data_IF_507439583425
#
_entry.id   IF_507439583425
#
_cell.length_a   1.000
_cell.length_b   1.000
_cell.length_c   1.000
_cell.angle_alpha   90.00
_cell.angle_beta   90.00
_cell.angle_gamma   90.00
#
_symmetry.space_group_name_H-M   'P 1'
#
loop_
_entity.id
_entity.type
_entity.pdbx_description
1 polymer ?
#
# COMPACT_ATOMS: atom_id res chain seq x y z
N UNK A 1 2.43 -9.67 7.64
CA UNK A 1 3.51 -10.68 6.71
C UNK A 1 4.43 -10.33 6.77
N UNK A 2 5.75 -11.24 6.80
CA UNK A 2 6.94 -11.18 7.12
C UNK A 2 7.42 -11.38 5.49
N UNK A 3 7.96 -10.64 4.36
CA UNK A 3 8.24 -10.13 3.36
C UNK A 3 9.30 -11.31 2.80
N UNK A 4 10.44 -11.82 4.30
CA UNK A 4 11.16 -12.65 4.14
C UNK A 4 10.47 -14.15 3.62
N UNK A 5 9.94 -14.68 4.49
CA UNK A 5 8.89 -16.06 4.35
C UNK A 5 8.84 -16.06 2.38
N UNK A 6 9.06 -15.28 1.89
CA UNK A 6 8.30 -15.30 0.31
C UNK A 6 9.12 -14.83 -0.76
N UNK A 7 10.20 -13.55 -0.56
CA UNK A 7 10.89 -12.82 -1.37
C UNK A 7 12.11 -12.75 -0.83
N UNK A 8 12.82 -12.25 -1.64
CA UNK A 8 14.17 -12.29 -1.44
C UNK A 8 14.36 -10.71 -1.69
N UNK A 9 15.95 -10.31 -1.53
CA UNK A 9 16.38 -8.66 -1.04
C UNK A 9 15.77 -8.13 -2.35
N UNK A 10 15.61 -8.08 -3.48
CA UNK A 10 15.43 -7.85 -5.00
C UNK A 10 13.86 -7.91 -5.31
N UNK A 11 13.17 -8.63 -3.97
CA UNK A 11 11.88 -8.65 -4.26
C UNK A 11 11.29 -9.80 -5.53
N UNK A 12 12.12 -10.72 -5.73
CA UNK A 12 11.91 -12.26 -6.80
C UNK A 12 11.57 -13.15 -5.52
N UNK A 13 10.55 -14.14 -5.87
CA UNK A 13 10.34 -14.91 -4.90
C UNK A 13 11.11 -16.01 -4.43
N UNK A 14 11.24 -16.61 -3.60
CA UNK A 14 12.18 -17.33 -3.24
C UNK A 14 11.95 -19.10 -3.86
N UNK A 15 12.73 -19.98 -4.09
CA UNK A 15 13.00 -21.12 -4.43
C UNK A 15 11.91 -21.78 -3.42
N UNK A 16 10.72 -22.56 -3.98
CA UNK A 16 9.65 -23.71 -3.20
C UNK A 16 8.69 -22.85 -2.41
N UNK A 17 9.02 -21.04 -2.37
CA UNK A 17 7.88 -20.55 -1.99
C UNK A 17 6.12 -20.47 -2.08
N UNK A 18 5.98 -21.10 -3.34
CA UNK A 18 5.11 -20.85 -4.21
C UNK A 18 4.13 -22.12 -3.38
N UNK A 19 4.82 -23.42 -3.93
CA UNK A 19 4.22 -24.76 -3.49
C UNK A 19 4.40 -24.51 -1.58
N UNK A 20 5.05 -24.13 -0.70
CA UNK A 20 4.79 -24.55 0.10
C UNK A 20 3.41 -23.21 0.91
N UNK A 21 3.11 -22.22 0.16
CA UNK A 21 2.00 -21.24 0.58
C UNK A 21 1.03 -22.26 -0.54
N UNK A 22 1.10 -22.95 -1.31
CA UNK A 22 0.30 -23.08 -2.24
C UNK A 22 -0.76 -24.82 -1.06
N UNK A 23 0.08 -25.15 -0.62
CA UNK A 23 0.38 -26.14 0.66
C UNK A 23 0.15 -26.10 2.19
N UNK A 24 0.15 -25.20 2.55
CA UNK A 24 -0.25 -24.77 3.43
C UNK A 24 -2.06 -23.91 3.75
N UNK A 25 -2.21 -23.58 2.35
CA UNK A 25 -3.40 -23.27 2.45
C UNK A 25 -4.18 -24.18 1.51
N UNK A 26 -3.88 -24.80 1.26
CA UNK A 26 -4.94 -25.77 -0.19
C UNK A 26 -5.12 -25.03 -1.23
N UNK A 27 -4.42 -24.24 -1.74
CA UNK A 27 -4.53 -23.25 -2.85
C UNK A 27 -3.60 -23.72 -3.90
N UNK A 28 -4.38 -23.48 -5.05
CA UNK A 28 -3.52 -23.44 -6.24
C UNK A 28 -3.21 -22.34 -7.32
N UNK A 29 -2.32 -21.38 -6.49
CA UNK A 29 -1.38 -20.45 -6.83
C UNK A 29 -0.60 -19.75 -8.27
N UNK A 30 -1.40 -18.84 -8.81
CA UNK A 30 -0.83 -18.56 -10.24
C UNK A 30 0.38 -18.10 -10.11
N UNK A 31 0.52 -17.03 -9.41
CA UNK A 31 1.54 -16.28 -8.85
C UNK A 31 1.21 -15.81 -7.56
N UNK A 32 2.83 -14.68 -7.28
CA UNK A 32 2.38 -13.39 -5.68
C UNK A 32 3.45 -12.22 -6.63
N UNK A 33 3.00 -11.47 -6.35
CA UNK A 33 3.72 -9.94 -5.98
C UNK A 33 3.63 -9.36 -4.69
N UNK A 34 4.47 -8.19 -4.66
CA UNK A 34 5.03 -7.45 -3.28
C UNK A 34 4.65 -6.09 -3.61
N UNK A 35 3.72 -5.89 -2.83
CA UNK A 35 2.73 -3.84 -3.43
C UNK A 35 3.82 -3.27 -2.84
N UNK A 36 5.15 -2.89 -2.17
CA UNK A 36 6.15 -2.44 -2.24
C UNK A 36 7.16 -1.72 -3.39
N UNK A 37 7.70 -0.70 -3.63
CA UNK A 37 8.41 -0.37 -4.73
C UNK A 37 9.92 -1.15 -3.67
N UNK A 38 10.27 -1.59 -5.42
CA UNK A 38 11.94 -2.34 -5.31
C UNK A 38 12.67 -1.30 -4.56
N UNK A 39 12.92 0.42 -4.36
CA UNK A 39 13.38 0.86 -4.45
C UNK A 39 14.06 1.00 -2.64
N UNK A 40 13.36 0.54 -1.97
CA UNK A 40 13.31 0.60 -0.25
C UNK A 40 11.96 -0.45 -0.03
N UNK A 41 12.63 -1.74 0.21
CA UNK A 41 11.66 -3.37 0.31
C UNK A 41 11.40 -2.66 1.82
N UNK A 42 10.43 -2.51 2.13
CA UNK A 42 9.29 -2.68 4.06
C UNK A 42 9.72 -4.47 4.42
N UNK A 43 9.84 -4.72 5.58
CA UNK A 43 9.68 -5.76 5.80
C UNK A 43 8.59 -6.16 6.34
N UNK A 44 7.64 -5.76 6.33
CA UNK A 44 6.06 -5.75 6.87
C UNK A 44 5.54 -4.70 5.34
N UNK A 45 4.17 -5.28 4.49
CA UNK A 45 3.53 -4.99 3.66
C UNK A 45 2.96 -6.18 3.71
N UNK A 46 1.50 -5.66 2.80
CA UNK A 46 0.72 -6.62 1.57
C UNK A 46 1.31 -7.41 0.27
N UNK A 47 1.06 -8.79 0.41
CA UNK A 47 1.11 -9.02 -0.97
C UNK A 47 0.37 -9.39 -1.48
N UNK A 48 -0.02 -9.86 -3.03
CA UNK A 48 -1.02 -10.10 -3.52
C UNK A 48 -0.77 -11.47 -4.17
N UNK A 49 -1.52 -11.93 -3.90
CA UNK A 49 -2.16 -13.79 -4.74
C UNK A 49 -2.68 -13.67 -5.27
N UNK A 50 -2.14 -14.38 -6.71
CA UNK A 50 -3.02 -14.34 -7.67
C UNK A 50 -3.51 -16.05 -7.59
N UNK A 51 -4.97 -16.76 -7.81
CA UNK A 51 -5.31 -18.05 -7.66
C UNK A 51 -5.68 -18.00 -9.11
N UNK A 52 -5.98 -19.80 -9.00
CA UNK A 52 -6.22 -19.98 -10.67
C UNK A 52 -7.86 -20.67 -10.27
N UNK A 53 -8.38 -20.61 -9.18
CA UNK A 53 -9.72 -20.64 -9.14
C UNK A 53 -10.56 -19.63 -8.48
N UNK A 54 -11.54 -19.51 -8.81
CA UNK A 54 -12.69 -18.52 -7.96
C UNK A 54 -13.09 -19.22 -6.58
N UNK A 55 -13.04 -20.05 -6.32
CA UNK A 55 -13.83 -20.84 -5.06
C UNK A 55 -12.57 -20.62 -4.16
N UNK A 56 -11.63 -21.41 -4.68
CA UNK A 56 -10.73 -20.44 -3.69
C UNK A 56 -10.30 -19.24 -2.67
N UNK A 57 -10.51 -18.16 -4.07
CA UNK A 57 -10.30 -16.90 -3.68
C UNK A 57 -11.72 -16.62 -3.04
N UNK A 58 -12.84 -17.09 -2.88
CA UNK A 58 -14.21 -16.39 -2.76
C UNK A 58 -13.78 -17.21 -0.70
N UNK A 59 -13.58 -18.58 -0.64
CA UNK A 59 -13.13 -19.41 0.80
C UNK A 59 -12.33 -18.23 1.24
N UNK A 60 -10.99 -17.83 0.71
CA UNK A 60 -10.39 -17.47 1.64
C UNK A 60 -10.81 -15.91 2.04
N UNK A 61 -11.47 -15.29 0.85
CA UNK A 61 -12.17 -13.83 1.75
C UNK A 61 -13.23 -13.86 2.56
N UNK A 62 -14.14 -15.09 2.54
CA UNK A 62 -14.38 -15.64 3.62
C UNK A 62 -14.54 -15.93 4.73
N UNK A 63 -12.97 -16.49 5.23
CA UNK A 63 -12.34 -17.19 6.25
C UNK A 63 -11.30 -16.05 6.68
N UNK A 64 -11.07 -14.72 6.05
CA UNK A 64 -10.52 -13.48 6.40
C UNK A 64 -8.86 -14.10 6.74
N UNK A 65 -8.33 -15.31 6.45
CA UNK A 65 -6.96 -15.30 6.60
C UNK A 65 -5.95 -16.10 5.52
N UNK A 66 -4.62 -15.97 5.53
CA UNK A 66 -3.78 -16.64 4.61
C UNK A 66 -2.84 -17.36 5.36
N UNK A 67 -2.22 -18.38 5.50
CA UNK A 67 -1.14 -18.82 6.24
C UNK A 67 0.43 -18.63 5.02
N UNK A 68 1.34 -18.00 6.05
CA UNK A 68 2.67 -18.05 5.14
C UNK A 68 3.76 -18.18 6.01
N UNK A 69 3.94 -19.42 5.96
CA UNK A 69 5.26 -20.25 7.32
C UNK A 69 4.72 -20.41 8.28
N UNK A 70 3.32 -20.61 8.74
CA UNK A 70 2.25 -21.08 9.70
C UNK A 70 1.87 -19.71 10.61
N UNK A 71 2.26 -18.32 10.05
CA UNK A 71 1.60 -17.23 10.86
C UNK A 71 0.30 -17.23 9.61
N UNK A 72 -0.58 -16.80 10.32
CA UNK A 72 -1.97 -16.22 9.42
C UNK A 72 -1.92 -14.87 9.54
N UNK A 73 -2.35 -14.58 7.96
CA UNK A 73 -2.20 -12.92 7.51
C UNK A 73 -3.36 -12.56 7.00
N UNK A 74 -3.89 -11.75 7.49
CA UNK A 74 -5.52 -11.72 6.78
C UNK A 74 -5.26 -10.89 5.23
N UNK A 75 -6.96 -11.52 4.48
CA UNK A 75 -7.09 -11.46 3.47
C UNK A 75 -8.08 -10.30 2.65
N UNK A 76 -7.98 -9.45 2.01
CA UNK A 76 -8.97 -8.50 1.39
C UNK A 76 -8.64 -8.69 0.14
N UNK A 77 -9.59 -7.93 -0.81
CA UNK A 77 -9.74 -8.13 -2.07
C UNK A 77 -8.82 -7.09 -2.53
N UNK A 78 -7.76 -7.48 -3.85
CA UNK A 78 -6.87 -6.98 -4.10
C UNK A 78 -7.78 -5.84 -5.59
N UNK A 79 -7.57 -4.40 -5.31
CA UNK A 79 -8.01 -3.74 -7.00
C UNK A 79 -6.93 -3.00 -6.95
N UNK A 80 -6.64 -3.06 -8.30
CA UNK A 80 -5.69 -2.67 -8.64
C UNK A 80 -6.01 -0.90 -8.92
N UNK A 81 -5.94 -0.02 -8.29
CA UNK A 81 -5.86 1.59 -8.45
C UNK A 81 -4.87 1.90 -8.97
N UNK A 82 -4.96 2.30 -10.21
CA UNK A 82 -4.51 3.53 -11.16
C UNK A 82 -4.73 4.77 -10.28
N UNK A 83 -4.10 4.57 -9.55
CA UNK A 83 -4.05 6.45 -8.87
C UNK A 83 -4.01 7.60 -10.02
N UNK A 84 -4.62 8.78 -9.58
CA UNK A 84 -4.52 9.83 -10.96
C UNK A 84 -2.74 10.44 -10.93
N UNK A 85 -2.89 10.74 -11.92
CA UNK A 85 -1.34 11.16 -12.15
C UNK A 85 -1.09 12.38 -11.60
N UNK A 86 -0.49 12.16 -10.49
CA UNK A 86 -0.59 13.93 -9.58
C UNK A 86 0.64 14.29 -10.39
N UNK A 87 0.65 15.53 -11.00
CA UNK A 87 1.76 16.44 -11.45
C UNK A 87 2.71 17.47 -9.84
N UNK A 88 3.79 16.37 -9.47
CA UNK A 88 4.59 17.07 -8.53
C UNK A 88 5.07 18.65 -8.18
N UNK A 89 4.77 19.00 -9.99
CA UNK A 89 5.07 20.88 -9.87
C UNK A 89 3.73 21.53 -9.28
N UNK A 90 3.08 21.38 -9.74
CA UNK A 90 1.34 22.02 -9.77
C UNK A 90 0.55 21.57 -8.33
N UNK A 91 0.76 20.26 -8.13
CA UNK A 91 -0.26 19.22 -7.22
C UNK A 91 -1.75 19.26 -8.04
N UNK A 92 -1.53 19.41 -9.28
CA UNK A 92 -3.11 19.01 -10.07
C UNK A 92 -3.02 17.84 -10.33
N UNK A 93 -4.15 16.54 -10.92
CA UNK A 93 -4.22 15.95 -11.68
C UNK A 93 -3.76 15.57 -13.11
N UNK A 94 -4.25 14.46 -13.67
CA UNK A 94 -3.81 13.96 -15.43
C UNK A 94 -2.78 14.59 -15.84
N UNK A 95 -1.55 15.12 -15.51
CA UNK A 95 -0.48 15.50 -16.15
C UNK A 95 0.81 14.99 -15.29
N UNK A 96 2.23 15.15 -15.77
CA UNK A 96 3.15 14.57 -14.99
C UNK A 96 3.97 16.05 -15.11
N UNK A 97 4.85 15.78 -14.09
CA UNK A 97 5.48 17.21 -13.88
C UNK A 97 6.44 17.83 -15.36
N UNK A 98 7.01 16.97 -15.78
CA UNK A 98 7.63 17.20 -17.15
C UNK A 98 7.08 18.02 -18.47
N UNK A 99 5.79 18.13 -18.55
CA UNK A 99 4.70 18.19 -19.21
C UNK A 99 4.16 19.47 -18.44
N UNK A 100 4.53 20.22 -17.48
CA UNK A 100 3.63 21.41 -16.45
C UNK A 100 4.23 22.21 -16.98
N UNK A 101 2.72 23.18 -17.33
CA UNK A 101 3.10 24.89 -17.66
C UNK A 101 3.30 25.54 -16.51
N UNK A 102 2.44 25.00 -15.23
CA UNK A 102 1.46 25.72 -14.17
C UNK A 102 3.11 25.81 -13.40
N UNK A 103 3.04 27.00 -12.58
CA UNK A 103 4.07 27.31 -11.56
C UNK A 103 3.97 26.19 -10.59
N UNK A 104 5.53 25.73 -10.07
CA UNK A 104 5.58 25.11 -8.95
C UNK A 104 5.24 25.43 -8.14
N UNK A 105 4.54 24.74 -7.06
CA UNK A 105 4.01 24.86 -5.60
C UNK A 105 4.59 23.84 -4.99
N UNK A 106 4.37 24.20 -3.57
CA UNK A 106 5.14 23.29 -2.40
C UNK A 106 4.11 21.94 -2.38
N UNK A 107 4.63 21.15 -2.22
CA UNK A 107 3.61 19.54 -2.44
C UNK A 107 2.88 19.12 -1.04
N UNK A 108 3.29 19.69 0.25
CA UNK A 108 2.80 20.12 1.25
C UNK A 108 1.55 20.87 1.56
N UNK A 109 1.90 22.22 1.26
CA UNK A 109 0.48 23.43 1.33
C UNK A 109 0.39 23.91 0.02
N UNK A 110 0.55 23.35 -1.20
CA UNK A 110 0.03 24.29 -2.33
C UNK A 110 0.51 25.21 -2.42
N UNK A 111 1.30 25.92 -1.70
CA UNK A 111 1.53 27.61 -1.89
C UNK A 111 2.54 27.49 -2.68
N UNK A 112 2.81 28.34 -3.65
CA UNK A 112 4.63 28.83 -4.78
C UNK A 112 5.48 29.46 -3.64
N UNK A 113 6.50 29.77 -3.88
CA UNK A 113 7.48 30.73 -3.01
C UNK A 113 8.58 29.79 -2.14
N UNK A 114 7.99 28.33 -1.71
CA UNK A 114 8.94 27.52 -1.48
C UNK A 114 9.13 25.84 -2.40
N UNK A 115 10.09 24.83 -1.30
CA UNK A 115 10.11 23.54 -1.87
C UNK A 115 9.44 22.61 -0.70
N UNK A 116 8.99 21.39 -0.73
CA UNK A 116 8.33 20.67 0.31
C UNK A 116 9.67 20.40 1.32
N UNK A 117 10.85 20.64 0.97
CA UNK A 117 11.89 20.71 2.70
C UNK A 117 12.10 21.51 3.06
N UNK A 118 11.35 23.40 3.12
CA UNK A 118 11.04 24.18 3.56
C UNK A 118 10.43 23.90 4.70
N UNK A 119 11.14 24.20 6.46
CA UNK A 119 10.18 24.79 7.26
C UNK A 119 9.03 25.40 7.27
N UNK A 120 7.78 24.40 7.02
CA UNK A 120 6.27 24.95 7.34
C UNK A 120 6.13 25.40 9.06
N UNK A 121 6.40 27.00 9.20
CA UNK A 121 5.94 27.43 10.18
C UNK A 121 4.27 26.85 10.19
N UNK A 122 3.48 26.47 10.53
CA UNK A 122 1.97 26.75 11.01
C UNK A 122 2.03 27.93 11.51
N UNK A 123 1.27 28.62 10.94
CA UNK A 123 1.07 29.82 12.02
C UNK A 123 0.08 29.53 12.96
N UNK A 124 0.57 30.12 14.19
CA UNK A 124 0.44 29.69 15.74
C UNK A 124 -0.77 29.90 15.99
N UNK A 125 -1.89 29.89 15.36
CA UNK A 125 -2.84 30.44 15.25
C UNK A 125 -4.13 29.35 14.73
N UNK A 126 -4.44 28.06 15.26
CA UNK A 126 -5.51 27.44 15.05
C UNK A 126 -5.39 26.68 16.29
N UNK A 127 -5.55 27.33 17.78
CA UNK A 127 -6.01 26.86 18.89
C UNK A 127 -7.16 26.25 19.29
N UNK A 128 -8.53 26.73 17.99
CA UNK A 128 -9.62 26.25 18.12
C UNK A 128 -10.17 25.81 16.72
N UNK A 129 -9.33 24.39 17.26
CA UNK A 129 -10.55 23.01 16.43
C UNK A 129 -10.24 21.97 16.76
N UNK A 130 -10.88 21.73 18.04
CA UNK A 130 -11.40 20.62 18.87
C UNK A 130 -12.58 19.28 17.93
N UNK A 131 -11.66 18.31 17.18
CA UNK A 131 -12.41 17.80 16.88
C UNK A 131 -13.16 17.04 18.24
N UNK A 132 -14.64 17.33 18.41
CA UNK A 132 -15.46 17.05 19.22
C UNK A 132 -15.54 15.49 18.31
N UNK A 133 -15.26 14.29 18.71
CA UNK A 133 -16.15 12.63 18.18
C UNK A 133 -16.19 12.27 19.87
N UNK A 134 -17.30 12.41 20.17
CA UNK A 134 -17.96 12.47 21.53
C UNK A 134 -17.62 10.29 20.83
N UNK A 135 -17.56 9.39 22.22
CA UNK A 135 -18.07 8.34 23.15
C UNK A 135 -17.17 7.24 22.17
N UNK A 136 -16.60 7.01 23.62
CA UNK A 136 -15.56 6.15 24.26
C UNK A 136 -16.84 5.04 24.91
N UNK A 137 -16.52 3.84 24.53
CA UNK A 137 -17.19 2.90 25.63
C UNK A 137 -18.58 2.08 25.27
N UNK A 138 -18.62 0.97 24.18
CA UNK A 138 -18.33 -0.27 24.60
C UNK A 138 -20.08 -0.66 24.96
N UNK A 139 -20.39 -2.22 24.63
CA UNK A 139 -21.30 -3.14 24.90
C UNK A 139 -20.73 -4.16 24.28
#
# INVERSE_FOLDING_TARGET
MNRTAVFDQELNVLPGAMETLSHENEDQIAKVAWLSRKVSPKTYRSMVVYLTKNNDAKRLLQEHYFLVAGESTHTNVFEQITGPEQCYSCQGLGHNAFSCSKTRVCARCATAGHHRSARHRYPSALSEAVRMSDSVEIA
#
